data_IF_779985487523
#
_entry.id   IF_779985487523
#
_cell.length_a   1.000
_cell.length_b   1.000
_cell.length_c   1.000
_cell.angle_alpha   90.00
_cell.angle_beta   90.00
_cell.angle_gamma   90.00
#
_symmetry.space_group_name_H-M   'P 1'
#
loop_
_entity.id
_entity.type
_entity.pdbx_description
1 polymer ?
#
# COMPACT_ATOMS: atom_id res chain seq x y z
N UNK A 1 4.40 -21.23 -11.02
CA UNK A 1 3.23 -20.83 -10.05
C UNK A 1 1.93 -21.15 -10.41
N UNK A 2 0.82 -21.85 -9.82
CA UNK A 2 -0.05 -22.75 -10.24
C UNK A 2 -0.90 -21.39 -10.51
N UNK A 3 -1.62 -21.49 -11.63
CA UNK A 3 -2.76 -21.12 -12.35
C UNK A 3 -3.68 -20.54 -11.50
N UNK A 4 -4.02 -21.60 -10.38
CA UNK A 4 -5.14 -21.36 -9.11
C UNK A 4 -4.71 -20.42 -8.27
N UNK A 5 -3.68 -19.82 -8.00
CA UNK A 5 -3.29 -18.78 -7.16
C UNK A 5 -4.12 -17.48 -7.51
N UNK A 6 -5.12 -17.13 -7.69
CA UNK A 6 -5.91 -15.87 -7.63
C UNK A 6 -6.23 -15.87 -6.62
N UNK A 7 -6.69 -13.94 -6.32
CA UNK A 7 -6.86 -13.89 -4.85
C UNK A 7 -8.21 -14.05 -4.61
N UNK A 8 -8.55 -14.62 -3.79
CA UNK A 8 -10.01 -15.33 -3.39
C UNK A 8 -11.12 -14.49 -3.37
N UNK A 9 -11.08 -13.01 -3.50
CA UNK A 9 -11.95 -11.97 -3.65
C UNK A 9 -11.12 -10.21 -3.81
N UNK A 10 -11.96 -9.73 -4.69
CA UNK A 10 -11.57 -8.60 -5.19
C UNK A 10 -11.57 -7.54 -3.76
N UNK A 11 -12.56 -8.11 -2.93
CA UNK A 11 -12.96 -6.90 -2.21
C UNK A 11 -12.27 -7.61 -1.12
N UNK A 12 -11.65 -7.32 0.42
CA UNK A 12 -11.73 -7.92 0.99
C UNK A 12 -12.67 -7.06 2.64
N UNK A 13 -13.52 -8.20 2.76
CA UNK A 13 -14.40 -6.76 3.89
C UNK A 13 -14.00 -6.96 5.28
N UNK A 14 -13.44 -5.79 5.83
CA UNK A 14 -12.89 -5.45 7.23
C UNK A 14 -13.84 -5.82 8.01
N UNK A 15 -13.81 -6.62 9.12
CA UNK A 15 -14.51 -6.75 10.31
C UNK A 15 -15.18 -5.14 10.67
N UNK A 16 -15.68 -5.02 11.98
CA UNK A 16 -16.16 -3.75 12.50
C UNK A 16 -14.71 -3.41 12.79
N UNK A 17 -14.37 -2.07 12.43
CA UNK A 17 -13.72 -1.37 12.95
C UNK A 17 -13.73 0.05 13.06
N UNK A 18 -13.46 0.18 15.21
CA UNK A 18 -14.56 1.09 16.20
C UNK A 18 -13.77 2.47 15.17
N UNK A 19 -12.45 2.55 14.89
CA UNK A 19 -11.93 3.83 14.34
C UNK A 19 -12.76 4.30 13.58
N UNK A 20 -13.09 3.80 12.45
CA UNK A 20 -13.61 4.02 11.32
C UNK A 20 -15.54 4.75 12.03
N UNK A 21 -16.02 4.05 12.54
CA UNK A 21 -17.08 4.30 13.30
C UNK A 21 -17.37 5.20 14.37
N UNK A 22 -16.05 5.78 14.38
CA UNK A 22 -16.00 6.94 15.51
C UNK A 22 -15.92 8.14 14.45
N UNK A 23 -15.11 8.14 13.60
CA UNK A 23 -14.84 8.91 12.57
C UNK A 23 -16.42 9.34 12.24
N UNK A 24 -16.69 8.27 11.37
CA UNK A 24 -18.43 8.67 10.62
C UNK A 24 -19.49 8.77 11.50
N UNK A 25 -19.44 8.35 12.58
CA UNK A 25 -20.48 8.85 13.94
C UNK A 25 -20.13 10.36 13.99
N UNK A 26 -18.98 10.84 14.33
CA UNK A 26 -18.77 11.95 14.38
C UNK A 26 -19.22 12.91 13.41
N UNK A 27 -18.86 12.65 12.22
CA UNK A 27 -19.23 13.08 10.69
C UNK A 27 -20.79 13.44 10.75
N UNK A 28 -21.36 12.21 10.81
CA UNK A 28 -23.24 12.44 10.95
C UNK A 28 -23.61 13.38 11.95
N UNK A 29 -22.97 13.64 13.17
CA UNK A 29 -23.54 14.20 14.12
C UNK A 29 -22.97 15.52 14.04
N UNK A 30 -22.11 15.99 13.31
CA UNK A 30 -21.82 17.72 13.10
C UNK A 30 -22.01 17.98 11.88
N UNK A 31 -22.35 17.46 11.33
CA UNK A 31 -23.47 17.61 9.47
C UNK A 31 -22.26 18.48 8.93
N UNK A 32 -21.07 18.61 8.30
CA UNK A 32 -20.65 19.67 8.25
C UNK A 32 -21.11 20.09 6.37
N UNK A 33 -20.58 21.49 6.11
CA UNK A 33 -21.73 21.51 5.30
C UNK A 33 -20.34 22.48 4.09
N UNK A 34 -19.36 22.98 4.68
CA UNK A 34 -18.36 23.55 4.43
C UNK A 34 -17.59 22.97 3.85
N UNK A 35 -16.26 23.02 2.60
CA UNK A 35 -15.01 22.69 2.68
C UNK A 35 -14.05 22.71 3.68
N UNK A 36 -13.91 23.56 4.70
CA UNK A 36 -13.25 23.73 5.88
C UNK A 36 -13.80 22.81 6.89
N UNK A 37 -15.27 22.69 7.19
CA UNK A 37 -15.36 21.89 8.13
C UNK A 37 -15.33 20.43 8.11
N UNK A 38 -15.52 20.07 6.84
CA UNK A 38 -15.00 18.23 6.38
C UNK A 38 -13.69 17.93 5.82
N UNK A 39 -12.55 19.73 6.29
CA UNK A 39 -11.23 18.65 5.76
C UNK A 39 -10.48 18.47 7.07
N UNK A 40 -11.17 18.69 8.28
CA UNK A 40 -10.64 18.03 9.71
C UNK A 40 -10.94 16.03 9.78
N UNK A 41 -12.27 16.08 9.15
CA UNK A 41 -12.45 14.76 8.76
C UNK A 41 -12.42 13.90 7.73
N UNK A 42 -12.06 14.41 6.96
CA UNK A 42 -11.03 13.72 5.92
C UNK A 42 -9.74 13.63 6.31
N UNK A 43 -8.77 14.22 7.16
CA UNK A 43 -7.59 14.38 7.64
C UNK A 43 -7.96 12.85 8.45
N UNK A 44 -8.87 12.69 9.21
CA UNK A 44 -8.74 11.92 10.20
C UNK A 44 -8.98 10.67 9.58
N UNK A 45 -9.89 10.28 9.30
CA UNK A 45 -10.52 9.12 8.58
C UNK A 45 -9.27 8.47 7.20
N UNK A 46 -8.74 9.53 6.88
CA UNK A 46 -7.18 9.32 5.95
C UNK A 46 -6.09 8.58 7.24
N UNK A 47 -6.18 9.11 8.61
CA UNK A 47 -5.30 8.76 9.48
C UNK A 47 -5.26 7.30 9.84
N UNK A 48 -6.94 7.23 9.87
CA UNK A 48 -7.55 5.62 10.16
C UNK A 48 -7.39 4.67 9.29
N UNK A 49 -7.45 5.01 8.10
CA UNK A 49 -7.35 4.12 6.99
C UNK A 49 -6.11 3.69 6.63
N UNK A 50 -5.15 4.99 6.96
CA UNK A 50 -3.51 4.44 6.69
C UNK A 50 -3.20 2.95 7.69
N UNK A 51 -3.60 3.77 9.27
CA UNK A 51 -3.73 2.66 10.14
C UNK A 51 -4.02 1.26 9.52
N UNK A 52 -5.36 1.22 9.40
CA UNK A 52 -5.91 0.04 9.13
C UNK A 52 -5.41 -0.82 7.85
N UNK A 53 -4.60 -0.03 6.96
CA UNK A 53 -4.05 -0.34 5.79
C UNK A 53 -2.70 -1.29 5.64
N UNK A 54 -1.93 -0.90 7.12
CA UNK A 54 -0.72 -1.42 7.13
C UNK A 54 -1.02 -2.85 7.73
N UNK A 55 -1.97 -3.05 8.21
CA UNK A 55 -2.67 -4.52 9.37
C UNK A 55 -3.19 -4.76 7.87
N UNK A 56 -3.86 -4.96 8.07
CA UNK A 56 -4.84 -5.52 6.46
C UNK A 56 -4.09 -5.82 5.33
N UNK A 57 -3.55 -4.94 4.64
CA UNK A 57 -2.97 -5.29 3.31
C UNK A 57 -1.14 -4.84 3.33
N UNK A 58 -0.78 -5.41 3.98
CA UNK A 58 0.14 -5.73 4.12
C UNK A 58 1.18 -5.82 2.65
N UNK A 59 1.93 -4.54 2.44
CA UNK A 59 2.99 -4.70 1.34
C UNK A 59 3.84 -6.02 1.08
N UNK A 60 3.38 -7.15 0.54
CA UNK A 60 4.24 -8.28 0.13
C UNK A 60 5.53 -7.68 -0.59
N UNK A 61 6.86 -8.10 0.40
CA UNK A 61 8.17 -8.06 0.14
C UNK A 61 8.29 -8.94 -0.56
N UNK A 62 9.44 -9.02 -1.42
CA UNK A 62 10.19 -10.02 -2.33
C UNK A 62 11.21 -10.48 -0.92
N UNK A 63 11.46 -11.67 -1.64
CA UNK A 63 12.60 -12.38 -0.59
C UNK A 63 13.74 -11.90 -0.88
N UNK A 64 13.69 -12.24 -2.12
CA UNK A 64 15.46 -11.78 -2.67
C UNK A 64 15.95 -10.93 -1.94
N UNK A 65 17.42 -11.22 -0.94
CA UNK A 65 17.50 -9.66 -0.29
C UNK A 65 18.32 -8.53 -1.22
N UNK A 66 18.65 -8.52 -2.27
CA UNK A 66 18.99 -7.28 -2.62
C UNK A 66 17.34 -6.37 -3.36
N UNK A 67 16.67 -7.51 -3.95
CA UNK A 67 15.58 -6.78 -4.07
C UNK A 67 14.70 -6.26 -3.38
N UNK A 68 14.68 -7.28 -1.88
CA UNK A 68 13.90 -6.54 -0.82
C UNK A 68 14.74 -5.20 -0.27
N UNK A 69 15.74 -4.81 -0.17
CA UNK A 69 16.62 -3.64 0.32
C UNK A 69 16.13 -2.38 -0.70
N UNK A 70 16.02 -3.07 -1.90
CA UNK A 70 15.67 -1.69 -3.23
C UNK A 70 14.06 -1.73 -2.80
N UNK A 71 13.51 -2.68 -3.05
CA UNK A 71 11.65 -2.58 -2.32
C UNK A 71 11.81 -1.55 -1.11
N UNK A 72 12.44 -1.41 0.15
CA UNK A 72 12.78 -0.95 1.11
C UNK A 72 13.09 0.74 0.74
N UNK A 73 14.26 0.56 0.01
CA UNK A 73 14.63 2.03 -0.34
C UNK A 73 13.36 3.03 -1.27
N UNK A 74 12.70 1.97 -2.35
CA UNK A 74 11.59 2.72 -2.70
C UNK A 74 10.25 3.08 -1.90
N UNK A 75 9.85 2.56 -0.83
CA UNK A 75 9.01 2.55 -0.09
C UNK A 75 9.62 4.19 0.95
N UNK A 76 10.72 4.46 1.31
CA UNK A 76 11.24 5.42 1.65
C UNK A 76 11.30 6.90 0.82
N UNK A 77 11.36 6.34 -0.27
CA UNK A 77 11.74 7.59 -1.35
C UNK A 77 11.08 7.30 -2.91
N UNK A 78 9.82 7.50 -2.52
CA UNK A 78 8.92 7.14 -3.83
C UNK A 78 8.86 7.82 -5.30
N UNK A 79 9.78 8.59 -4.98
CA UNK A 79 10.02 9.67 -6.41
C UNK A 79 11.03 9.66 -7.37
N UNK A 80 12.56 8.11 -6.91
CA UNK A 80 13.03 7.77 -7.13
C UNK A 80 12.53 6.30 -8.67
N UNK A 81 13.49 6.32 -9.77
CA UNK A 81 13.09 5.77 -10.60
C UNK A 81 13.60 4.09 -10.34
N UNK A 82 13.08 2.78 -10.94
CA UNK A 82 13.39 2.06 -10.70
C UNK A 82 14.94 1.94 -11.42
N UNK A 83 15.17 2.35 -12.69
CA UNK A 83 16.38 2.31 -13.12
C UNK A 83 17.43 2.59 -12.02
N UNK A 84 17.34 4.15 -10.88
CA UNK A 84 18.37 4.72 -10.19
C UNK A 84 18.21 3.80 -9.12
N UNK A 85 17.33 3.25 -8.57
CA UNK A 85 17.33 2.52 -7.63
C UNK A 85 18.04 0.73 -7.86
N UNK A 86 17.93 0.04 -8.77
CA UNK A 86 18.40 -0.89 -9.63
C UNK A 86 20.24 -0.47 -9.58
N UNK A 87 20.61 0.35 -10.02
CA UNK A 87 21.70 0.83 -10.31
C UNK A 87 22.38 0.90 -8.85
N UNK A 88 21.52 1.29 -8.06
CA UNK A 88 22.69 1.43 -6.19
C UNK A 88 22.42 0.32 -5.86
N UNK A 89 21.81 -1.00 -6.22
CA UNK A 89 21.55 -2.12 -5.86
C UNK A 89 22.07 -3.38 -6.65
N UNK A 90 23.02 -2.59 -8.25
CA UNK A 90 23.73 -3.44 -8.85
C UNK A 90 23.60 -4.65 -9.60
N UNK A 91 21.53 -4.23 -9.82
CA UNK A 91 20.85 -5.13 -10.55
C UNK A 91 20.36 -4.53 -11.73
N UNK A 92 20.10 -5.09 -12.72
CA UNK A 92 19.52 -4.58 -13.96
C UNK A 92 18.21 -4.82 -13.63
N UNK A 93 17.06 -3.47 -14.32
CA UNK A 93 16.02 -3.30 -13.61
C UNK A 93 14.61 -4.50 -14.51
N UNK A 94 15.47 -5.23 -15.72
CA UNK A 94 14.61 -5.96 -15.87
C UNK A 94 14.55 -7.41 -14.69
N UNK A 95 15.91 -7.46 -14.47
CA UNK A 95 15.89 -8.60 -13.03
C UNK A 95 15.03 -8.09 -11.85
N UNK A 96 15.21 -7.28 -11.49
CA UNK A 96 14.32 -6.77 -10.35
C UNK A 96 12.69 -7.03 -11.17
N UNK A 97 12.45 -6.23 -12.18
CA UNK A 97 10.99 -6.31 -12.34
C UNK A 97 10.69 -8.18 -12.55
N UNK A 98 11.36 -8.88 -12.94
CA UNK A 98 11.50 -10.40 -13.21
C UNK A 98 11.08 -11.12 -11.74
N UNK A 99 12.09 -10.81 -10.91
CA UNK A 99 12.21 -11.03 -9.17
C UNK A 99 11.09 -10.90 -8.44
N UNK A 100 10.51 -9.48 -9.16
CA UNK A 100 9.25 -8.58 -8.45
C UNK A 100 8.01 -9.23 -8.47
N UNK A 101 7.69 -9.46 -9.75
CA UNK A 101 7.07 -10.03 -10.47
C UNK A 101 6.76 -12.19 -9.81
N UNK A 102 7.95 -12.59 -10.19
CA UNK A 102 7.81 -14.07 -9.29
C UNK A 102 7.49 -14.18 -8.02
N UNK A 103 7.80 -13.13 -7.18
CA UNK A 103 8.07 -13.50 -5.31
C UNK A 103 6.70 -12.63 -4.91
N UNK A 104 5.86 -11.27 -5.48
CA UNK A 104 4.99 -10.77 -5.42
C UNK A 104 4.15 -11.34 -5.87
N UNK A 105 3.49 -11.26 -6.93
CA UNK A 105 2.99 -11.62 -8.08
C UNK A 105 2.43 -10.18 -8.60
N UNK A 106 3.20 -9.29 -7.90
CA UNK A 106 2.97 -7.58 -9.11
C UNK A 106 3.97 -7.05 -9.49
N UNK A 107 3.78 -6.41 -10.75
CA UNK A 107 5.17 -6.12 -11.42
C UNK A 107 5.67 -4.43 -10.18
N UNK A 108 6.71 -4.13 -10.40
CA UNK A 108 7.37 -2.92 -9.61
C UNK A 108 6.08 -2.16 -9.18
N UNK A 109 5.94 -1.43 -10.81
CA UNK A 109 5.33 -0.16 -10.58
C UNK A 109 3.48 -0.23 -10.52
N UNK A 110 3.29 -1.71 -9.91
CA UNK A 110 1.80 -1.58 -9.17
C UNK A 110 1.95 -1.77 -7.87
N UNK A 111 2.97 -2.62 -7.14
CA UNK A 111 3.46 -2.82 -5.79
C UNK A 111 3.53 -1.68 -5.78
#
# INVERSE_FOLDING_TARGET
LDPADQPRCRVQPLGAVPAIVEVMTTTLGAAPTTPEQVEPFRQELGRVLKGISRQYFPVVLPVHPAVRALAREALRAPSVTLERLAERHRMSPRQVQRVFLDETGLPFTRW
#
